data_IF_733040140292
#
_entry.id   IF_733040140292
#
_cell.length_a   1.000
_cell.length_b   1.000
_cell.length_c   1.000
_cell.angle_alpha   90.00
_cell.angle_beta   90.00
_cell.angle_gamma   90.00
#
_symmetry.space_group_name_H-M   'P 1'
#
loop_
_entity.id
_entity.type
_entity.pdbx_description
1 polymer ?
#
# COMPACT_ATOMS: atom_id res chain seq x y z
N UNK A 1 16.74 -4.33 -5.35
CA UNK A 1 15.59 -5.46 -5.30
C UNK A 1 14.23 -4.26 -5.64
N UNK A 2 13.33 -4.77 -6.14
CA UNK A 2 12.01 -3.99 -5.73
C UNK A 2 10.73 -4.40 -4.78
N UNK A 3 10.83 -4.39 -3.28
CA UNK A 3 10.34 -4.38 -2.39
C UNK A 3 9.05 -3.43 -2.24
N UNK A 4 8.19 -4.75 -2.12
CA UNK A 4 6.50 -3.69 -2.04
C UNK A 4 5.41 -4.38 -0.86
N UNK A 5 5.18 -3.15 -0.11
CA UNK A 5 4.26 -3.61 1.12
C UNK A 5 3.21 -3.48 0.84
N UNK A 6 2.41 -4.46 0.93
CA UNK A 6 1.06 -4.88 0.71
C UNK A 6 -0.24 -4.04 1.68
N UNK A 7 -0.63 -3.31 1.40
CA UNK A 7 -1.45 -2.58 3.00
C UNK A 7 -2.81 -2.97 2.91
N UNK A 8 -3.45 -3.49 3.14
CA UNK A 8 -4.95 -4.21 2.37
C UNK A 8 -6.04 -3.19 3.72
N UNK A 9 -6.64 -2.25 3.01
CA UNK A 9 -7.58 -1.43 3.71
C UNK A 9 -9.31 -1.51 3.53
N UNK A 10 -9.85 -1.26 4.80
CA UNK A 10 -11.43 -1.14 5.01
C UNK A 10 -11.26 -0.18 6.11
N UNK A 11 -12.26 1.14 5.77
CA UNK A 11 -12.24 2.29 7.08
C UNK A 11 -10.75 2.46 8.00
N UNK A 12 -10.08 2.91 6.89
CA UNK A 12 -8.54 3.18 7.85
C UNK A 12 -7.70 4.43 7.32
N UNK A 13 -8.58 5.25 7.08
CA UNK A 13 -8.76 6.62 6.87
C UNK A 13 -7.31 6.68 7.73
N UNK A 14 -7.73 7.36 8.92
CA UNK A 14 -6.74 7.51 10.18
C UNK A 14 -5.59 6.77 10.49
N UNK A 15 -5.06 5.45 10.08
CA UNK A 15 -4.17 4.60 9.84
C UNK A 15 -3.32 4.95 8.90
N UNK A 16 -3.93 4.79 7.54
CA UNK A 16 -3.48 5.36 6.05
C UNK A 16 -2.22 7.01 6.52
N UNK A 17 -2.88 8.18 7.08
CA UNK A 17 -2.64 9.00 7.53
C UNK A 17 -1.53 9.27 8.42
N UNK A 18 -0.77 7.95 8.94
CA UNK A 18 -0.01 7.96 10.01
C UNK A 18 1.22 7.13 9.56
N UNK A 19 0.59 6.16 9.12
CA UNK A 19 1.50 4.52 8.00
C UNK A 19 2.50 5.26 7.35
N UNK A 20 1.68 5.31 6.38
CA UNK A 20 2.68 6.02 4.83
C UNK A 20 4.15 7.16 5.00
N UNK A 21 3.64 8.12 6.24
CA UNK A 21 4.40 9.12 6.41
C UNK A 21 5.24 8.72 7.64
N UNK A 22 5.48 7.21 8.59
CA UNK A 22 6.35 6.66 8.70
C UNK A 22 7.25 5.97 7.92
N UNK A 23 6.71 5.24 6.90
CA UNK A 23 7.57 4.30 6.03
C UNK A 23 8.08 4.96 5.66
N UNK A 24 7.76 6.34 4.68
CA UNK A 24 8.61 7.49 3.90
C UNK A 24 9.87 8.04 4.51
N UNK A 25 9.05 8.42 5.99
CA UNK A 25 9.93 9.58 6.49
C UNK A 25 10.89 8.75 7.30
N UNK A 26 10.90 7.66 8.11
CA UNK A 26 11.44 6.77 9.01
C UNK A 26 12.22 5.59 8.57
N UNK A 27 11.20 4.56 8.06
CA UNK A 27 11.40 3.23 7.58
C UNK A 27 12.56 3.10 6.38
N UNK A 28 11.81 3.70 5.25
CA UNK A 28 12.85 3.35 3.99
C UNK A 28 14.02 4.39 3.82
N UNK A 29 14.08 5.75 4.28
CA UNK A 29 15.76 5.93 4.53
C UNK A 29 16.44 4.76 4.81
N UNK A 30 16.80 4.34 6.15
CA UNK A 30 17.53 3.59 6.51
C UNK A 30 17.61 2.40 6.05
N UNK A 31 16.69 1.74 5.28
CA UNK A 31 17.05 0.57 4.04
C UNK A 31 17.45 1.16 2.77
N UNK A 32 18.80 0.41 2.81
CA UNK A 32 19.94 0.58 1.42
C UNK A 32 19.62 -0.44 0.30
N UNK A 33 19.95 0.14 -0.79
CA UNK A 33 20.10 -0.81 -2.07
C UNK A 33 19.20 -1.48 -2.59
N UNK A 34 17.98 -1.18 -1.71
CA UNK A 34 16.14 -1.60 -2.29
C UNK A 34 15.30 -0.22 -2.33
N UNK A 35 14.42 -0.83 -3.91
CA UNK A 35 13.41 -0.07 -3.36
C UNK A 35 12.20 -0.13 -3.50
N UNK A 36 11.92 0.46 -2.20
CA UNK A 36 10.87 0.08 -1.64
C UNK A 36 9.42 1.03 -1.83
N UNK A 37 8.11 0.48 -2.27
CA UNK A 37 7.11 0.86 -2.55
C UNK A 37 5.95 0.33 -1.53
N UNK A 38 4.84 1.03 -1.71
CA UNK A 38 3.63 0.77 -1.07
C UNK A 38 2.36 0.13 -1.69
N UNK A 39 1.92 -0.52 -1.92
CA UNK A 39 0.72 -0.57 -2.21
C UNK A 39 -0.55 -1.00 -1.42
N UNK A 40 -1.34 0.25 -1.35
CA UNK A 40 -3.02 -0.10 -0.47
C UNK A 40 -3.44 -0.44 -1.13
N UNK A 41 -4.34 -1.35 -0.89
CA UNK A 41 -5.23 -2.12 -1.60
C UNK A 41 -6.68 -2.05 -0.91
N UNK A 42 -7.44 -0.93 -1.19
CA UNK A 42 -8.84 -0.63 -1.01
C UNK A 42 -9.90 -1.75 -1.04
N UNK A 43 -10.58 -1.92 0.08
CA UNK A 43 -11.88 -2.96 -0.64
C UNK A 43 -13.53 -1.33 -0.52
N UNK A 44 -12.70 -0.60 -1.51
CA UNK A 44 -13.83 0.72 -1.64
C UNK A 44 -14.31 1.32 -0.64
N UNK A 45 -13.39 1.45 0.52
CA UNK A 45 -13.41 2.08 2.22
C UNK A 45 -14.90 3.20 1.84
N UNK A 46 -15.33 3.62 2.43
CA UNK A 46 -16.56 4.62 2.54
C UNK A 46 -16.03 5.80 3.08
N UNK A 47 -14.94 5.87 4.13
CA UNK A 47 -14.58 6.79 4.96
C UNK A 47 -13.33 7.63 4.75
N UNK A 48 -13.22 7.78 2.99
CA UNK A 48 -12.28 8.44 2.30
C UNK A 48 -10.74 7.78 2.15
N UNK A 49 -10.76 6.84 2.85
CA UNK A 49 -9.17 6.16 2.75
C UNK A 49 -8.46 6.24 1.32
N UNK A 50 -9.35 5.82 0.29
CA UNK A 50 -9.06 5.79 -1.12
C UNK A 50 -8.28 7.44 -1.16
N UNK A 51 -9.00 8.36 -1.00
CA UNK A 51 -8.78 9.53 -1.06
C UNK A 51 -7.78 10.20 -0.32
N UNK A 52 -7.44 9.62 0.68
CA UNK A 52 -6.08 10.12 1.37
C UNK A 52 -4.84 9.28 0.44
N UNK A 53 -4.73 7.83 0.67
CA UNK A 53 -4.06 7.63 -0.44
C UNK A 53 -3.99 8.34 -1.60
N UNK A 54 -4.70 8.88 -2.41
CA UNK A 54 -4.55 9.78 -3.60
C UNK A 54 -3.50 10.83 -3.13
N UNK A 55 -3.71 11.37 -2.19
CA UNK A 55 -3.47 12.52 -1.38
C UNK A 55 -1.94 12.49 -1.72
N UNK A 56 -1.81 11.68 -0.82
CA UNK A 56 -0.16 11.34 -0.03
C UNK A 56 0.49 10.58 -1.34
N UNK A 57 -0.23 9.97 -2.28
CA UNK A 57 0.72 9.59 -3.85
C UNK A 57 1.11 11.02 -4.78
N UNK A 58 0.71 12.15 -4.73
CA UNK A 58 1.09 13.64 -4.58
C UNK A 58 2.49 13.86 -4.16
N UNK A 59 2.66 13.07 -3.19
CA UNK A 59 3.86 13.65 -1.98
C UNK A 59 4.78 12.67 -2.30
N UNK A 60 4.68 11.15 -2.23
CA UNK A 60 5.73 10.53 -2.86
C UNK A 60 5.07 9.36 -3.87
N UNK A 61 6.30 8.87 -4.89
CA UNK A 61 6.26 8.75 -6.34
C UNK A 61 5.83 7.23 -6.12
N UNK A 62 6.29 6.38 -4.67
CA UNK A 62 6.70 5.06 -4.72
C UNK A 62 5.09 4.61 -4.63
N UNK A 63 3.95 5.16 -4.18
CA UNK A 63 2.96 4.69 -3.66
C UNK A 63 1.77 4.48 -4.80
N UNK A 64 1.22 3.08 -4.69
CA UNK A 64 0.36 2.91 -5.48
C UNK A 64 -1.29 2.60 -4.88
N UNK A 65 -2.10 2.57 -5.21
CA UNK A 65 -3.98 2.29 -5.30
C UNK A 65 -4.25 1.13 -5.97
N UNK A 66 -4.92 0.07 -5.21
CA UNK A 66 -5.28 -0.78 -6.30
C UNK A 66 -7.00 -0.92 -5.10
N UNK A 67 -7.65 -0.36 -5.94
CA UNK A 67 -9.08 -0.40 -5.57
C UNK A 67 -9.84 -1.53 -5.94
N UNK A 68 -10.86 -1.74 -5.09
CA UNK A 68 -11.52 -3.46 -5.53
C UNK A 68 -13.02 -3.26 -4.78
N UNK A 69 -13.66 -4.76 -4.37
CA UNK A 69 -14.63 -4.42 -3.86
C UNK A 69 -14.59 -5.23 -2.77
N UNK A 70 -15.33 -4.96 -1.62
CA UNK A 70 -15.17 -6.01 -0.16
C UNK A 70 -15.42 -7.15 -0.39
N UNK A 71 -14.33 -8.10 -0.64
CA UNK A 71 -14.84 -9.63 -0.78
C UNK A 71 -14.18 -10.52 0.29
N UNK A 72 -13.47 -9.46 1.34
CA UNK A 72 -13.41 -10.33 2.60
C UNK A 72 -11.37 -10.25 2.57
N UNK A 73 -10.77 -10.24 3.54
CA UNK A 73 -9.69 -9.86 3.67
C UNK A 73 -9.08 -10.73 2.77
N UNK A 74 -9.17 -11.86 2.38
CA UNK A 74 -8.50 -12.80 1.87
C UNK A 74 -8.37 -12.47 0.41
N UNK A 75 -9.45 -12.15 -0.15
CA UNK A 75 -9.10 -11.15 -1.49
C UNK A 75 -8.78 -10.52 -1.82
N UNK A 76 -8.37 -9.22 -0.59
CA UNK A 76 -7.79 -8.38 -0.70
C UNK A 76 -6.42 -8.69 -1.17
N UNK A 77 -6.03 -9.78 0.07
CA UNK A 77 -4.28 -9.82 0.06
C UNK A 77 -3.99 -11.02 -1.56
N UNK A 78 -5.25 -11.51 -1.85
CA UNK A 78 -4.83 -12.37 -3.51
C UNK A 78 -4.72 -11.45 -4.38
N UNK A 79 -5.89 -9.93 -4.39
CA UNK A 79 -5.28 -8.87 -5.39
C UNK A 79 -4.26 -8.29 -5.30
N UNK A 80 -3.52 -7.82 -4.08
CA UNK A 80 -2.79 -6.98 -3.71
C UNK A 80 -1.52 -8.02 -3.97
N UNK A 81 -0.99 -9.22 -3.54
CA UNK A 81 -0.11 -9.72 -4.55
C UNK A 81 0.12 -9.95 -5.63
N UNK A 82 -1.00 -9.97 -6.87
CA UNK A 82 -1.07 -10.33 -7.89
C UNK A 82 -0.76 -9.14 -8.54
N UNK A 83 -1.23 -7.81 -8.42
CA UNK A 83 -0.83 -7.22 -8.41
C UNK A 83 0.58 -6.47 -8.41
N UNK A 84 1.04 -6.49 -7.19
CA UNK A 84 2.56 -6.53 -7.06
C UNK A 84 3.70 -7.37 -7.66
N UNK A 85 3.09 -8.56 -7.92
CA UNK A 85 3.81 -9.13 -8.60
C UNK A 85 3.47 -9.17 -10.22
N UNK A 86 2.22 -9.04 -10.58
CA UNK A 86 1.95 -8.20 -12.49
C UNK A 86 2.03 -7.12 -12.95
N UNK A 87 1.98 -6.04 -11.95
CA UNK A 87 2.31 -5.02 -12.26
C UNK A 87 3.09 -4.27 -12.03
N UNK A 88 3.62 -4.57 -10.96
CA UNK A 88 4.49 -3.95 -10.48
C UNK A 88 6.32 -4.71 -10.47
N UNK A 89 6.36 -6.05 -10.85
CA UNK A 89 7.44 -6.61 -10.83
C UNK A 89 8.16 -6.74 -9.41
N UNK A 90 7.42 -7.08 -8.47
CA UNK A 90 7.98 -7.33 -6.89
C UNK A 90 8.90 -8.33 -6.87
N UNK A 91 10.14 -7.97 -6.39
CA UNK A 91 11.15 -9.24 -6.38
C UNK A 91 10.98 -9.94 -4.64
N UNK A 92 10.42 -8.96 -3.74
CA UNK A 92 10.28 -8.87 -2.19
C UNK A 92 8.80 -8.63 -2.00
N UNK A 93 7.85 -9.08 -1.43
CA UNK A 93 6.54 -8.53 -0.90
C UNK A 93 7.03 -9.11 0.82
N UNK A 94 6.45 -8.09 1.27
CA UNK A 94 5.48 -8.10 2.59
C UNK A 94 4.10 -7.42 3.01
N UNK A 95 3.49 -7.97 3.73
CA UNK A 95 1.86 -7.93 4.08
C UNK A 95 2.33 -7.02 4.95
N UNK A 96 1.24 -5.85 5.56
CA UNK A 96 0.85 -5.75 6.88
C UNK A 96 -0.39 -4.77 6.56
N UNK A 97 -1.18 -4.85 8.10
CA UNK A 97 -1.82 -4.31 8.22
C UNK A 97 -1.67 -2.95 8.25
N UNK A 98 -3.03 -2.36 8.40
CA UNK A 98 -3.23 -0.81 8.39
C UNK A 98 -2.93 0.10 9.71
#
# INVERSE_FOLDING_TARGET
MKVVIIVPTYNEKGNIERLIPILEEKIFPVIKNHKMHVLVVDDNSPDGTADEVKKLMKKWDNISLSIGEKRGLGAAYVRGMNYATTEMGAEVMFEMDA
#
